data_IF_329950455015
#
_entry.id   IF_329950455015
#
_cell.length_a   1.000
_cell.length_b   1.000
_cell.length_c   1.000
_cell.angle_alpha   90.00
_cell.angle_beta   90.00
_cell.angle_gamma   90.00
#
_symmetry.space_group_name_H-M   'P 1'
#
loop_
_entity.id
_entity.type
_entity.pdbx_description
1 polymer ?
#
# COMPACT_ATOMS: atom_id res chain seq x y z
N UNK A 1 -27.56 -73.07 -71.44
CA UNK A 1 -28.45 -73.77 -70.59
C UNK A 1 -29.34 -72.74 -69.24
N UNK A 2 -29.34 -71.54 -69.42
CA UNK A 2 -29.64 -70.65 -68.66
C UNK A 2 -31.20 -69.93 -69.29
N UNK A 3 -31.64 -70.22 -70.09
CA UNK A 3 -32.63 -69.47 -70.90
C UNK A 3 -34.10 -70.25 -70.50
N UNK A 4 -33.77 -71.33 -70.52
CA UNK A 4 -35.17 -72.03 -69.70
C UNK A 4 -35.97 -72.42 -69.03
N UNK A 5 -35.50 -71.93 -67.52
CA UNK A 5 -35.90 -71.89 -66.25
C UNK A 5 -35.98 -70.48 -65.71
N UNK A 6 -36.00 -69.06 -66.57
CA UNK A 6 -37.09 -68.01 -66.46
C UNK A 6 -38.40 -68.60 -67.43
N UNK A 7 -38.23 -69.18 -68.23
CA UNK A 7 -39.78 -69.21 -68.61
C UNK A 7 -40.70 -70.21 -67.70
N UNK A 8 -40.78 -70.62 -66.85
CA UNK A 8 -41.30 -71.49 -65.90
C UNK A 8 -41.78 -70.80 -64.54
N UNK A 9 -41.16 -69.38 -64.45
CA UNK A 9 -41.86 -68.94 -63.10
C UNK A 9 -43.09 -68.16 -63.37
N UNK A 10 -44.10 -68.85 -62.93
CA UNK A 10 -45.30 -68.03 -63.30
C UNK A 10 -45.01 -66.18 -62.77
N UNK A 11 -45.46 -65.54 -63.30
CA UNK A 11 -45.82 -64.04 -63.66
C UNK A 11 -46.25 -63.10 -62.41
N UNK A 12 -47.39 -64.06 -62.10
CA UNK A 12 -48.40 -63.78 -60.72
C UNK A 12 -47.27 -63.70 -59.57
N UNK A 13 -46.32 -65.07 -59.27
CA UNK A 13 -45.96 -64.70 -57.97
C UNK A 13 -44.80 -64.12 -58.23
N UNK A 14 -43.99 -63.82 -58.80
CA UNK A 14 -42.95 -62.64 -58.98
C UNK A 14 -44.00 -61.71 -58.78
N UNK A 15 -44.82 -61.30 -59.02
CA UNK A 15 -45.47 -59.74 -58.49
C UNK A 15 -46.03 -59.96 -57.27
N UNK A 16 -46.56 -60.85 -56.74
CA UNK A 16 -46.75 -60.94 -55.80
C UNK A 16 -45.36 -60.61 -54.27
N UNK A 17 -43.98 -61.51 -54.74
CA UNK A 17 -43.50 -61.07 -54.17
C UNK A 17 -42.60 -60.00 -54.40
N UNK A 18 -42.36 -59.12 -55.32
CA UNK A 18 -42.37 -58.05 -55.43
C UNK A 18 -43.33 -56.64 -54.58
N UNK A 19 -44.41 -57.32 -54.43
CA UNK A 19 -45.00 -55.92 -53.93
C UNK A 19 -45.37 -56.57 -52.28
N UNK A 20 -44.69 -58.01 -51.41
CA UNK A 20 -44.51 -58.16 -50.44
C UNK A 20 -42.89 -57.41 -49.88
N UNK A 21 -42.11 -57.59 -50.87
CA UNK A 21 -40.92 -56.82 -50.45
C UNK A 21 -41.20 -55.24 -50.79
N UNK A 22 -41.54 -54.54 -51.72
CA UNK A 22 -41.88 -53.11 -51.57
C UNK A 22 -42.67 -52.50 -50.18
N UNK A 23 -43.84 -53.47 -50.07
CA UNK A 23 -44.08 -53.11 -48.90
C UNK A 23 -43.27 -53.39 -47.23
N UNK A 24 -42.24 -54.64 -47.09
CA UNK A 24 -41.52 -55.01 -45.98
C UNK A 24 -40.63 -53.51 -46.14
N UNK A 25 -40.20 -52.75 -47.31
CA UNK A 25 -39.08 -52.05 -47.80
C UNK A 25 -39.85 -50.47 -47.49
N UNK A 26 -41.20 -50.23 -47.60
CA UNK A 26 -41.91 -49.03 -46.89
C UNK A 26 -41.73 -49.17 -45.72
N UNK A 27 -42.34 -50.33 -44.92
CA UNK A 27 -42.74 -50.41 -43.46
C UNK A 27 -41.22 -50.41 -42.78
N UNK A 28 -39.99 -50.89 -43.61
CA UNK A 28 -38.71 -50.64 -43.05
C UNK A 28 -38.18 -48.53 -42.85
N UNK A 29 -38.63 -48.26 -44.28
CA UNK A 29 -38.41 -47.11 -44.49
C UNK A 29 -39.18 -46.00 -43.44
N UNK A 30 -39.99 -46.12 -43.08
CA UNK A 30 -41.26 -45.64 -42.11
C UNK A 30 -40.38 -45.64 -40.82
N UNK A 31 -40.06 -47.42 -40.61
CA UNK A 31 -39.72 -47.39 -39.02
C UNK A 31 -38.47 -46.86 -38.87
N UNK A 32 -38.03 -46.49 -39.57
CA UNK A 32 -36.23 -46.13 -39.78
C UNK A 32 -36.50 -44.37 -40.02
N UNK A 33 -36.84 -43.88 -40.63
CA UNK A 33 -37.55 -42.75 -40.61
C UNK A 33 -37.56 -42.17 -39.11
N UNK A 34 -38.53 -42.95 -38.46
CA UNK A 34 -39.23 -42.37 -36.76
C UNK A 34 -38.19 -42.57 -36.15
N UNK A 35 -37.07 -43.42 -36.14
CA UNK A 35 -35.99 -43.92 -35.27
C UNK A 35 -35.30 -43.40 -35.16
N UNK A 36 -34.67 -42.61 -36.23
CA UNK A 36 -34.00 -41.26 -36.81
C UNK A 36 -34.16 -40.29 -35.92
N UNK A 37 -35.56 -39.89 -36.04
CA UNK A 37 -36.27 -38.88 -35.17
C UNK A 37 -36.52 -38.53 -33.74
N UNK A 38 -36.79 -39.76 -33.36
CA UNK A 38 -37.05 -39.73 -31.86
C UNK A 38 -35.06 -39.84 -31.28
N UNK A 39 -34.22 -40.52 -31.62
CA UNK A 39 -32.80 -40.16 -31.45
C UNK A 39 -32.43 -39.03 -31.81
N UNK A 40 -32.49 -38.17 -33.05
CA UNK A 40 -32.14 -37.00 -32.50
C UNK A 40 -32.78 -36.12 -31.95
N UNK A 41 -34.43 -35.79 -31.46
CA UNK A 41 -34.88 -35.36 -30.62
C UNK A 41 -34.06 -35.13 -29.25
N UNK A 42 -34.04 -36.46 -29.03
CA UNK A 42 -33.50 -37.25 -26.83
C UNK A 42 -31.73 -36.60 -27.61
N UNK A 43 -31.16 -36.54 -28.69
CA UNK A 43 -29.86 -36.07 -28.71
C UNK A 43 -29.59 -34.63 -28.48
N UNK A 44 -30.75 -33.66 -29.20
CA UNK A 44 -31.01 -32.61 -29.32
C UNK A 44 -31.22 -31.96 -27.80
N UNK A 45 -32.35 -33.03 -27.26
CA UNK A 45 -32.60 -32.35 -25.67
C UNK A 45 -31.62 -32.70 -24.57
N UNK A 46 -30.56 -33.48 -24.98
CA UNK A 46 -29.55 -33.21 -24.14
C UNK A 46 -28.28 -32.90 -23.81
N UNK A 47 -28.15 -32.25 -25.67
CA UNK A 47 -27.15 -31.23 -25.72
C UNK A 47 -27.80 -30.23 -24.96
N UNK A 48 -29.25 -29.88 -25.40
CA UNK A 48 -29.72 -28.54 -24.81
C UNK A 48 -29.66 -28.34 -23.28
N UNK A 49 -29.77 -29.22 -22.72
CA UNK A 49 -29.83 -29.59 -20.88
C UNK A 49 -28.26 -29.15 -20.56
N UNK A 50 -27.36 -29.64 -21.55
CA UNK A 50 -25.98 -30.10 -21.12
C UNK A 50 -25.77 -28.30 -21.48
N UNK A 51 -26.08 -28.00 -22.29
CA UNK A 51 -25.64 -26.46 -22.88
C UNK A 51 -26.17 -25.27 -21.44
N UNK A 52 -27.71 -25.68 -21.18
CA UNK A 52 -28.18 -24.11 -19.75
C UNK A 52 -27.33 -25.05 -18.92
N UNK A 53 -26.62 -26.45 -18.67
CA UNK A 53 -26.31 -26.47 -17.10
C UNK A 53 -24.67 -25.82 -17.31
N UNK A 54 -23.81 -25.92 -18.61
CA UNK A 54 -23.00 -24.99 -18.89
C UNK A 54 -23.27 -23.16 -18.48
N UNK A 55 -24.10 -23.05 -19.11
CA UNK A 55 -24.58 -21.50 -18.88
C UNK A 55 -24.49 -20.83 -17.97
N UNK A 56 -25.52 -21.67 -16.97
CA UNK A 56 -25.53 -21.47 -15.36
C UNK A 56 -24.62 -21.65 -14.66
N UNK A 57 -23.48 -23.06 -15.19
CA UNK A 57 -22.18 -22.82 -14.28
C UNK A 57 -21.33 -21.37 -14.76
N UNK A 58 -21.07 -21.13 -16.09
CA UNK A 58 -20.35 -20.16 -16.19
C UNK A 58 -20.81 -18.61 -15.42
N UNK A 59 -22.56 -18.26 -15.66
CA UNK A 59 -22.63 -17.33 -14.64
C UNK A 59 -22.40 -17.41 -13.36
N UNK A 60 -22.73 -18.55 -12.35
CA UNK A 60 -22.20 -18.16 -11.24
C UNK A 60 -21.24 -18.19 -10.57
N UNK A 61 -19.77 -19.04 -12.01
CA UNK A 61 -18.76 -18.62 -11.76
C UNK A 61 -18.16 -17.23 -12.20
N UNK A 62 -18.66 -16.65 -12.98
CA UNK A 62 -18.57 -15.20 -13.22
C UNK A 62 -19.19 -14.15 -12.58
N UNK A 63 -20.40 -14.71 -11.69
CA UNK A 63 -21.03 -14.24 -10.44
C UNK A 63 -19.88 -14.13 -8.94
N UNK A 64 -19.17 -15.63 -8.69
CA UNK A 64 -18.62 -15.37 -7.83
C UNK A 64 -17.55 -14.42 -7.65
N UNK A 65 -16.69 -14.42 -9.52
CA UNK A 65 -15.63 -13.79 -9.76
C UNK A 65 -16.07 -12.16 -9.38
N UNK A 66 -16.95 -11.70 -9.55
CA UNK A 66 -17.36 -10.17 -9.89
C UNK A 66 -17.58 -9.72 -8.26
N UNK A 67 -17.99 -10.71 -7.37
CA UNK A 67 -18.09 -10.35 -6.06
C UNK A 67 -16.61 -10.85 -5.15
N UNK A 68 -15.82 -11.28 -5.82
CA UNK A 68 -14.83 -11.42 -5.21
C UNK A 68 -13.67 -10.27 -5.64
N UNK A 69 -14.08 -9.88 -6.56
CA UNK A 69 -12.81 -8.67 -7.43
C UNK A 69 -13.95 -6.69 -6.69
N UNK A 70 -15.41 -7.39 -6.29
CA UNK A 70 -15.63 -6.11 -5.67
C UNK A 70 -15.35 -6.04 -4.69
N UNK A 71 -15.31 -7.42 -4.07
CA UNK A 71 -14.66 -7.32 -2.64
C UNK A 71 -12.97 -6.63 -2.22
N UNK A 72 -12.43 -6.95 -3.24
CA UNK A 72 -10.74 -6.62 -2.92
C UNK A 72 -10.79 -5.17 -3.59
N UNK A 73 -11.55 -4.59 -4.20
CA UNK A 73 -11.80 -2.86 -4.78
C UNK A 73 -12.43 -1.97 -3.41
N UNK A 74 -13.29 -2.65 -2.69
CA UNK A 74 -13.97 -2.44 -1.68
C UNK A 74 -12.80 -1.69 -0.71
N UNK A 75 -11.82 -3.25 -0.07
CA UNK A 75 -10.85 -3.59 0.66
C UNK A 75 -9.77 -2.46 0.10
N UNK A 76 -9.65 -2.42 -0.61
CA UNK A 76 -8.22 -1.39 -1.83
C UNK A 76 -8.66 -0.04 -1.51
N UNK A 77 -10.04 0.75 -1.77
CA UNK A 77 -10.13 1.98 -1.52
C UNK A 77 -10.20 1.89 -0.23
N UNK A 78 -10.52 1.25 0.58
CA UNK A 78 -10.45 1.63 2.21
C UNK A 78 -9.30 1.93 2.30
N UNK A 79 -8.57 0.91 2.02
CA UNK A 79 -6.96 0.85 2.93
C UNK A 79 -6.40 2.12 2.25
N UNK A 80 -6.67 2.80 1.01
CA UNK A 80 -6.17 3.85 0.32
C UNK A 80 -6.94 5.51 1.06
N UNK A 81 -8.12 5.33 1.60
CA UNK A 81 -8.69 5.67 2.09
C UNK A 81 -8.62 6.63 3.82
N UNK A 82 -7.77 5.15 4.12
CA UNK A 82 -7.32 4.79 5.54
C UNK A 82 -5.43 5.86 5.33
N UNK A 83 -4.94 5.66 4.78
CA UNK A 83 -3.40 6.13 4.51
C UNK A 83 -3.61 7.43 4.25
N UNK A 84 -4.51 8.15 3.61
CA UNK A 84 -4.92 9.43 3.06
C UNK A 84 -5.17 10.20 4.46
N UNK A 85 -6.36 9.68 5.40
CA UNK A 85 -6.66 10.12 6.57
C UNK A 85 -5.23 9.94 7.69
N UNK A 86 -4.36 9.11 7.72
CA UNK A 86 -3.14 8.78 8.28
C UNK A 86 -2.33 10.17 8.07
N UNK A 87 -1.90 10.04 6.91
CA UNK A 87 -1.16 11.27 6.36
C UNK A 87 -1.49 12.95 6.98
N UNK A 88 -3.11 13.04 6.44
CA UNK A 88 -3.65 14.05 6.65
C UNK A 88 -3.48 14.84 8.02
N UNK A 89 -3.42 13.39 9.04
CA UNK A 89 -3.50 13.49 10.66
C UNK A 89 -2.06 13.98 11.12
N UNK A 90 -1.27 13.24 10.32
CA UNK A 90 0.76 13.42 10.61
C UNK A 90 1.12 15.04 9.96
N UNK A 91 0.30 15.53 9.08
CA UNK A 91 0.61 16.76 8.93
C UNK A 91 -0.13 17.67 9.60
N UNK A 92 -1.10 17.81 10.20
CA UNK A 92 -1.74 18.47 11.13
C UNK A 92 -1.77 18.65 12.24
N UNK A 93 -0.47 16.94 13.06
CA UNK A 93 0.40 17.02 13.80
C UNK A 93 1.48 18.10 13.64
N UNK A 94 2.28 17.85 12.87
CA UNK A 94 3.39 18.39 12.22
C UNK A 94 3.33 20.07 12.67
N UNK A 95 2.33 20.45 11.76
CA UNK A 95 1.61 22.25 11.49
C UNK A 95 1.89 22.43 13.35
N UNK A 96 0.80 21.48 14.15
CA UNK A 96 1.05 21.84 15.70
C UNK A 96 2.32 21.95 16.35
N UNK A 97 2.93 21.24 16.49
CA UNK A 97 4.88 21.05 16.90
C UNK A 97 5.46 21.90 15.99
N UNK A 98 5.28 22.54 14.94
CA UNK A 98 6.08 23.68 13.88
C UNK A 98 5.19 25.11 15.18
N UNK A 99 4.00 24.58 15.21
CA UNK A 99 4.11 26.51 15.83
C UNK A 99 4.19 26.57 17.29
N UNK A 100 4.02 25.40 17.87
CA UNK A 100 4.67 25.37 19.11
C UNK A 100 6.28 25.60 19.39
N UNK A 101 6.75 24.88 18.43
CA UNK A 101 8.00 25.00 18.76
C UNK A 101 8.59 26.52 18.91
N UNK A 102 8.04 27.60 17.40
CA UNK A 102 8.05 28.59 17.31
C UNK A 102 7.67 29.56 18.65
N UNK A 103 6.51 29.29 19.11
CA UNK A 103 6.40 30.09 20.15
C UNK A 103 7.44 29.67 21.71
N UNK A 104 7.80 28.33 21.84
CA UNK A 104 8.64 28.14 22.78
C UNK A 104 10.10 29.08 22.29
N UNK A 105 10.50 29.14 21.13
CA UNK A 105 11.72 30.17 20.65
C UNK A 105 11.54 31.10 21.06
N UNK A 106 10.14 32.07 21.22
CA UNK A 106 10.11 33.25 21.29
C UNK A 106 10.37 33.32 23.12
N UNK A 107 9.48 32.31 23.74
CA UNK A 107 9.58 32.53 24.94
C UNK A 107 11.15 32.38 25.76
N UNK A 108 12.01 31.59 24.62
CA UNK A 108 13.95 31.31 25.24
C UNK A 108 14.43 33.10 25.54
N UNK A 109 14.44 34.00 24.68
CA UNK A 109 14.99 34.62 24.62
C UNK A 109 14.46 36.07 26.17
N UNK A 110 13.46 35.21 26.59
CA UNK A 110 12.58 35.80 28.00
C UNK A 110 13.46 35.44 28.93
N UNK A 111 13.64 34.33 29.23
CA UNK A 111 13.88 33.22 30.47
C UNK A 111 15.53 33.44 30.09
N UNK A 112 15.95 33.53 28.69
CA UNK A 112 17.34 33.38 29.19
C UNK A 112 18.34 35.48 29.28
N UNK A 113 17.56 36.46 29.01
CA UNK A 113 17.82 37.47 28.89
C UNK A 113 18.55 37.84 30.34
N UNK A 114 17.35 37.55 31.45
CA UNK A 114 17.66 38.05 33.29
C UNK A 114 17.37 37.31 33.79
N UNK A 115 17.96 37.29 35.32
CA UNK A 115 17.24 36.96 36.46
C UNK A 115 17.10 37.83 37.28
N UNK A 116 15.95 37.19 38.05
CA UNK A 116 15.33 38.63 39.35
C UNK A 116 15.75 38.02 40.45
N UNK A 117 16.56 38.78 41.45
CA UNK A 117 16.80 38.51 42.95
C UNK A 117 15.40 38.69 43.96
N UNK A 118 16.12 37.92 45.21
CA UNK A 118 14.59 38.12 46.07
C UNK A 118 14.15 39.42 46.17
N UNK A 119 14.76 40.34 45.87
CA UNK A 119 14.50 42.04 45.92
C UNK A 119 13.84 41.93 44.80
N UNK A 120 13.62 41.38 43.96
CA UNK A 120 12.94 41.96 42.71
C UNK A 120 13.58 42.55 41.66
N UNK A 121 15.01 42.59 41.63
CA UNK A 121 16.27 43.23 40.75
C UNK A 121 16.87 42.10 40.14
N UNK A 122 16.53 42.97 38.64
CA UNK A 122 16.83 42.57 37.60
C UNK A 122 18.32 42.06 36.99
N UNK A 123 19.32 41.18 37.11
CA UNK A 123 20.27 40.87 36.74
C UNK A 123 20.31 40.52 35.34
N UNK A 124 21.49 40.83 34.46
CA UNK A 124 21.62 39.89 33.35
C UNK A 124 22.56 38.50 33.36
N UNK A 125 21.50 36.83 32.84
CA UNK A 125 22.38 36.24 32.73
C UNK A 125 23.38 36.31 32.01
N UNK A 126 24.66 36.01 32.45
CA UNK A 126 25.77 35.37 31.82
C UNK A 126 26.46 34.62 31.93
N UNK A 127 26.34 33.40 31.27
CA UNK A 127 26.65 32.10 31.11
C UNK A 127 28.15 31.88 29.94
N UNK A 128 28.89 31.32 30.54
CA UNK A 128 30.27 31.43 29.22
C UNK A 128 30.44 30.10 29.31
N UNK A 129 30.04 29.41 27.90
CA UNK A 129 30.30 27.75 27.61
C UNK A 129 31.25 27.40 26.84
N UNK A 130 32.33 26.78 27.10
CA UNK A 130 33.55 26.76 26.34
C UNK A 130 33.67 26.07 25.17
N UNK A 131 34.37 25.97 24.06
CA UNK A 131 35.02 25.12 22.82
C UNK A 131 34.54 23.90 23.19
N UNK A 132 35.18 23.03 24.80
CA UNK A 132 35.08 21.96 24.93
C UNK A 132 33.64 21.65 25.10
N UNK A 133 33.26 22.37 25.90
CA UNK A 133 31.54 22.15 26.50
C UNK A 133 30.50 21.75 24.80
N UNK A 134 30.98 22.75 24.05
CA UNK A 134 30.45 22.83 23.10
C UNK A 134 30.63 21.55 21.90
N UNK A 135 32.07 21.06 22.04
CA UNK A 135 32.22 20.22 21.37
C UNK A 135 31.62 18.53 21.99
N UNK A 136 31.98 18.27 23.41
CA UNK A 136 31.06 17.47 23.81
C UNK A 136 29.60 17.35 23.95
N UNK A 137 28.74 18.24 24.05
CA UNK A 137 27.34 18.50 23.45
C UNK A 137 27.11 18.06 22.51
N UNK A 138 27.57 18.46 21.31
CA UNK A 138 27.70 17.97 19.81
C UNK A 138 27.92 16.63 19.45
N UNK A 139 29.10 15.84 20.14
CA UNK A 139 29.00 14.57 20.46
C UNK A 139 28.50 13.79 20.69
N UNK A 140 27.39 14.17 22.11
CA UNK A 140 26.26 13.56 23.02
C UNK A 140 25.33 13.38 22.10
N UNK A 141 24.70 14.87 20.75
CA UNK A 141 24.10 14.54 20.08
C UNK A 141 24.31 13.88 18.44
N UNK A 142 25.37 13.09 18.41
CA UNK A 142 25.98 12.06 17.17
C UNK A 142 26.08 13.61 16.38
N UNK A 143 26.46 14.87 16.55
CA UNK A 143 26.98 15.30 15.46
C UNK A 143 28.18 15.67 15.12
N UNK A 144 28.68 15.30 14.10
CA UNK A 144 30.10 15.30 13.77
C UNK A 144 30.34 16.45 13.75
N UNK A 145 32.05 17.14 13.69
CA UNK A 145 32.54 18.43 13.73
C UNK A 145 32.68 19.09 12.03
N UNK A 146 31.37 18.90 11.78
CA UNK A 146 31.09 19.83 10.03
C UNK A 146 29.70 19.57 9.59
N UNK A 147 28.81 18.83 10.28
CA UNK A 147 27.30 18.83 9.83
C UNK A 147 26.53 19.95 11.29
N UNK A 148 26.18 20.95 10.76
CA UNK A 148 25.64 21.56 11.67
C UNK A 148 25.16 21.18 13.12
N UNK A 149 26.48 21.28 13.58
CA UNK A 149 26.42 21.30 15.15
C UNK A 149 26.33 22.53 15.84
N UNK A 150 26.20 23.05 16.89
CA UNK A 150 25.94 24.06 17.65
C UNK A 150 27.55 25.10 17.15
N UNK A 151 26.95 26.31 16.72
CA UNK A 151 27.82 27.00 16.41
C UNK A 151 27.44 29.04 16.52
N UNK A 152 28.57 29.67 17.32
CA UNK A 152 28.13 30.31 18.09
C UNK A 152 28.11 31.39 16.43
N UNK A 153 26.07 32.04 16.70
CA UNK A 153 25.37 32.93 15.04
C UNK A 153 26.02 34.32 14.84
N UNK A 154 27.05 34.69 15.60
CA UNK A 154 27.57 35.75 15.08
C UNK A 154 29.04 35.72 14.65
N UNK A 155 29.24 36.02 13.17
CA UNK A 155 30.39 36.23 12.45
C UNK A 155 31.72 35.53 12.35
N UNK A 156 31.89 35.37 11.05
CA UNK A 156 33.29 34.66 10.35
C UNK A 156 33.94 34.36 11.35
N UNK A 157 33.92 32.74 11.74
CA UNK A 157 35.37 31.99 11.98
C UNK A 157 34.94 31.08 10.55
N UNK A 158 35.91 31.36 9.81
CA UNK A 158 36.30 30.76 8.84
C UNK A 158 36.56 29.11 9.31
N UNK A 159 35.67 28.16 9.58
CA UNK A 159 36.56 26.81 9.71
C UNK A 159 37.46 26.41 8.83
N UNK A 160 38.82 26.49 9.41
CA UNK A 160 39.96 26.47 8.99
C UNK A 160 39.96 24.81 9.38
N UNK A 161 40.10 23.83 8.00
CA UNK A 161 40.41 22.38 7.90
C UNK A 161 41.51 22.46 9.14
N UNK A 162 41.46 22.35 10.33
CA UNK A 162 42.54 21.71 11.11
C UNK A 162 42.56 20.15 10.97
N UNK A 163 43.06 19.60 10.12
CA UNK A 163 43.14 18.15 10.16
C UNK A 163 44.46 18.27 11.45
N UNK A 164 44.26 17.02 12.15
CA UNK A 164 45.63 16.85 13.40
C UNK A 164 45.69 17.80 13.93
N UNK A 165 45.75 18.85 14.26
CA UNK A 165 46.49 19.65 15.54
C UNK A 165 45.44 19.34 16.75
N UNK A 166 46.46 18.63 17.63
CA UNK A 166 46.06 18.11 19.18
C UNK A 166 45.65 19.72 19.91
N UNK A 167 44.35 19.62 19.97
CA UNK A 167 43.66 21.28 20.61
C UNK A 167 44.23 21.34 22.62
N UNK A 168 45.05 22.48 22.15
CA UNK A 168 45.64 22.03 23.80
C UNK A 168 44.33 22.23 24.95
N UNK A 169 44.68 21.58 25.80
CA UNK A 169 43.87 21.94 26.94
C UNK A 169 43.16 23.33 27.09
N UNK A 170 43.68 24.81 26.67
CA UNK A 170 44.09 25.98 27.01
C UNK A 170 43.11 26.62 25.51
N UNK A 171 43.12 25.88 24.85
CA UNK A 171 41.91 26.19 23.70
C UNK A 171 40.54 25.41 23.93
N UNK A 172 40.33 24.48 24.45
CA UNK A 172 38.80 23.49 24.82
C UNK A 172 38.39 24.57 25.72
N UNK A 173 39.21 25.23 26.58
CA UNK A 173 38.59 25.97 27.96
C UNK A 173 38.47 28.08 27.39
N UNK A 174 38.82 27.74 25.83
CA UNK A 174 38.20 29.41 25.66
C UNK A 174 36.67 29.27 25.59
N UNK A 175 36.29 30.67 25.19
CA UNK A 175 34.89 30.78 25.07
C UNK A 175 34.72 30.47 23.93
N UNK A 176 33.07 29.91 23.31
CA UNK A 176 32.98 29.38 22.24
C UNK A 176 31.90 30.46 21.36
N UNK A 177 31.40 31.41 21.85
CA UNK A 177 30.60 32.74 22.15
C UNK A 177 28.70 32.06 21.62
N UNK A 178 28.76 30.53 22.30
CA UNK A 178 27.90 30.51 22.69
C UNK A 178 26.64 30.48 23.87
N UNK A 179 25.61 31.08 23.94
CA UNK A 179 25.10 31.41 24.44
C UNK A 179 23.65 30.20 25.23
N UNK A 180 23.37 30.78 26.24
CA UNK A 180 22.15 29.96 26.66
C UNK A 180 21.10 30.12 25.84
N UNK A 181 21.26 30.93 25.48
CA UNK A 181 19.62 30.74 24.37
C UNK A 181 19.97 29.94 23.30
N UNK A 182 21.18 29.65 22.90
CA UNK A 182 21.20 28.75 21.44
C UNK A 182 21.30 27.45 21.86
N UNK A 183 21.92 27.40 23.32
CA UNK A 183 21.48 25.94 23.65
C UNK A 183 20.37 25.41 23.75
N UNK A 184 19.06 26.22 24.49
CA UNK A 184 18.10 26.01 24.83
C UNK A 184 17.49 25.92 23.32
N UNK A 185 17.10 26.92 22.36
CA UNK A 185 17.08 26.69 21.19
C UNK A 185 17.33 25.67 20.43
N UNK A 186 18.38 25.04 20.70
CA UNK A 186 18.97 23.95 20.03
C UNK A 186 18.04 22.06 20.47
N UNK A 187 17.95 22.39 21.92
CA UNK A 187 17.21 21.36 22.83
C UNK A 187 15.88 21.38 22.27
N UNK A 188 14.96 22.73 22.22
CA UNK A 188 13.89 22.70 21.57
C UNK A 188 13.53 22.32 20.52
N UNK A 189 15.04 22.37 19.40
CA UNK A 189 14.60 22.14 17.90
C UNK A 189 14.75 20.32 17.82
N UNK A 190 15.71 20.18 18.50
CA UNK A 190 16.04 18.77 18.90
C UNK A 190 14.40 17.68 19.16
N UNK A 191 14.11 18.17 20.23
CA UNK A 191 12.73 18.00 21.17
C UNK A 191 11.54 17.90 19.98
N UNK A 192 11.04 18.87 19.22
CA UNK A 192 10.47 18.60 17.92
C UNK A 192 11.07 17.92 17.10
N UNK A 193 11.98 17.47 16.59
CA UNK A 193 12.07 16.55 15.81
C UNK A 193 11.79 15.21 16.56
N UNK A 194 12.41 14.88 17.58
CA UNK A 194 11.88 13.34 18.61
C UNK A 194 10.45 13.37 18.24
N UNK A 195 9.63 14.57 18.93
CA UNK A 195 8.38 14.55 18.60
C UNK A 195 7.23 14.49 17.30
N UNK A 196 8.18 14.83 16.08
CA UNK A 196 7.51 14.58 14.95
C UNK A 196 7.79 12.86 14.57
N UNK A 197 9.05 12.59 14.80
CA UNK A 197 9.72 11.35 14.19
C UNK A 197 8.40 10.01 15.35
N UNK A 198 8.55 10.62 16.72
CA UNK A 198 7.14 9.37 17.77
C UNK A 198 5.95 9.63 16.92
N UNK A 199 5.64 10.59 16.48
CA UNK A 199 3.93 10.82 15.28
C UNK A 199 4.11 9.88 14.78
N UNK A 200 5.25 10.31 13.79
CA UNK A 200 5.10 9.46 12.66
C UNK A 200 4.97 8.05 12.41
N UNK A 201 5.48 7.20 13.77
CA UNK A 201 6.05 5.67 14.30
C UNK A 201 4.54 5.35 14.38
N UNK A 202 3.89 6.44 15.66
CA UNK A 202 2.44 5.96 16.24
C UNK A 202 1.57 5.84 14.96
N UNK A 203 1.24 6.93 13.64
CA UNK A 203 0.52 6.86 12.68
C UNK A 203 0.71 5.62 11.96
N UNK A 204 2.19 5.25 11.55
CA UNK A 204 1.99 3.60 10.93
C UNK A 204 1.92 2.57 12.01
N UNK A 205 1.96 2.90 13.32
CA UNK A 205 1.25 1.55 13.80
C UNK A 205 -0.11 1.69 13.75
N UNK A 206 -0.64 2.78 13.71
CA UNK A 206 -2.04 3.19 14.02
C UNK A 206 -2.76 2.08 12.49
N UNK A 207 -1.94 2.77 11.29
CA UNK A 207 -2.30 2.44 10.13
C UNK A 207 -2.31 0.93 10.22
N UNK A 208 -1.06 0.24 10.34
CA UNK A 208 -0.65 -0.98 10.20
C UNK A 208 -1.73 -2.04 10.63
N UNK A 209 -2.10 -1.88 12.19
CA UNK A 209 -3.49 -2.40 13.23
C UNK A 209 -4.87 -1.89 12.31
N UNK A 210 -4.77 -1.07 11.47
CA UNK A 210 -6.09 -1.13 10.68
C UNK A 210 -5.89 -2.03 9.57
N UNK A 211 -4.61 -2.49 8.79
CA UNK A 211 -4.72 -3.60 7.75
C UNK A 211 -5.28 -4.80 8.46
N UNK A 212 -5.11 -5.04 9.63
CA UNK A 212 -5.52 -6.55 10.32
C UNK A 212 -6.93 -6.35 10.57
N UNK A 213 -7.55 -5.44 10.49
CA UNK A 213 -8.91 -5.64 10.85
C UNK A 213 -9.87 -5.72 9.49
#
# INVERSE_FOLDING_TARGET
MWGEWFRRIPWDSLAVIAAVAALLYWVWLLGYGKGMRDISRESDAAISRMQSRFDEFRRKEAEKQNEALRTVVARYNAQVAAAHQADADFQAKKQQLEHENADLKKQIADVTRHWVDEKGKHHPIECVFTRGFVQQYNAALGVSAGNGGMSAATGSARAGNTTGATDTALTRLRDSGVTQADVLANVTDNARQCRVWREQVNGLLDYTEGLHQ
#
